data_IF_684025354997
#
_entry.id   IF_684025354997
#
_cell.length_a   1.000
_cell.length_b   1.000
_cell.length_c   1.000
_cell.angle_alpha   90.00
_cell.angle_beta   90.00
_cell.angle_gamma   90.00
#
_symmetry.space_group_name_H-M   'P 1'
#
loop_
_entity.id
_entity.type
_entity.pdbx_description
1 polymer ?
#
# COMPACT_ATOMS: atom_id res chain seq x y z
N UNK A 1 -0.73 -16.16 14.82
CA UNK A 1 -0.87 -17.30 13.33
C UNK A 1 -0.42 -16.46 12.28
N UNK A 2 -0.53 -15.43 11.57
CA UNK A 2 0.21 -15.01 10.16
C UNK A 2 1.83 -15.34 10.29
N UNK A 3 2.29 -15.30 11.30
CA UNK A 3 3.95 -15.67 11.47
C UNK A 3 4.19 -16.76 10.99
N UNK A 4 3.36 -17.87 11.81
CA UNK A 4 3.83 -19.08 11.74
C UNK A 4 3.36 -19.56 10.57
N UNK A 5 2.22 -18.95 10.13
CA UNK A 5 1.86 -19.58 8.83
C UNK A 5 3.07 -19.07 7.56
N UNK A 6 3.56 -17.85 7.82
CA UNK A 6 4.70 -17.23 6.91
C UNK A 6 5.80 -18.37 6.90
N UNK A 7 5.88 -18.60 8.63
CA UNK A 7 7.28 -19.68 8.81
C UNK A 7 6.83 -20.99 7.83
N UNK A 8 5.77 -21.39 7.74
CA UNK A 8 5.34 -22.65 7.01
C UNK A 8 5.56 -22.43 5.60
N UNK A 9 5.34 -21.48 4.83
CA UNK A 9 5.54 -20.65 3.54
C UNK A 9 7.01 -20.53 3.68
N UNK A 10 7.72 -20.63 4.40
CA UNK A 10 9.56 -20.26 4.10
C UNK A 10 10.18 -21.69 4.09
N UNK A 11 10.03 -22.54 5.03
CA UNK A 11 9.79 -23.54 4.82
C UNK A 11 9.81 -24.67 3.71
N UNK A 12 8.39 -24.34 2.87
CA UNK A 12 8.35 -24.89 1.55
C UNK A 12 9.26 -23.85 0.78
N UNK A 13 9.66 -23.05 1.13
CA UNK A 13 10.84 -22.29 -0.12
C UNK A 13 12.24 -23.54 0.09
N UNK A 14 12.65 -23.62 1.36
CA UNK A 14 13.66 -24.33 1.62
C UNK A 14 13.92 -25.81 1.07
N UNK A 15 12.29 -26.66 1.27
CA UNK A 15 12.36 -27.77 1.23
C UNK A 15 12.15 -28.30 -0.45
N UNK A 16 12.00 -27.29 -1.65
CA UNK A 16 11.19 -27.63 -2.73
C UNK A 16 12.77 -25.94 -3.58
N UNK A 17 13.75 -25.87 -2.40
CA UNK A 17 14.98 -25.68 -3.66
C UNK A 17 14.20 -23.78 -4.28
N UNK A 18 13.21 -23.37 -3.85
CA UNK A 18 12.39 -22.44 -4.75
C UNK A 18 13.53 -21.25 -4.80
N UNK A 19 14.16 -20.47 -3.65
CA UNK A 19 15.11 -19.64 -3.36
C UNK A 19 15.75 -19.37 -4.71
N UNK A 20 16.53 -20.17 -5.64
CA UNK A 20 17.16 -19.94 -6.77
C UNK A 20 16.36 -19.57 -8.20
N UNK A 21 14.90 -19.56 -8.27
CA UNK A 21 14.53 -18.80 -8.93
C UNK A 21 13.10 -18.27 -8.47
N UNK A 22 12.61 -18.30 -7.58
CA UNK A 22 11.43 -17.25 -7.08
C UNK A 22 11.70 -15.94 -6.47
N UNK A 23 11.19 -15.24 -6.54
CA UNK A 23 11.15 -13.81 -5.81
C UNK A 23 9.84 -13.97 -4.64
N UNK A 24 10.22 -13.42 -3.51
CA UNK A 24 9.57 -13.22 -2.25
C UNK A 24 9.22 -12.06 -2.14
N UNK A 25 8.23 -11.51 -2.14
CA UNK A 25 7.47 -10.01 -1.93
C UNK A 25 6.37 -9.92 -0.47
N UNK A 26 6.79 -9.24 0.50
CA UNK A 26 5.82 -9.44 1.97
C UNK A 26 5.43 -8.15 2.20
N UNK A 27 4.44 -7.93 1.99
CA UNK A 27 3.58 -6.41 2.27
C UNK A 27 2.20 -6.55 2.82
N UNK A 28 1.44 -5.33 3.06
CA UNK A 28 0.25 -5.27 3.34
C UNK A 28 -0.63 -3.99 2.67
N UNK A 29 -1.51 -4.27 2.39
CA UNK A 29 -2.20 -3.04 1.49
C UNK A 29 -2.36 -2.09 2.63
N UNK A 30 -2.68 -1.63 3.64
CA UNK A 30 -2.82 -0.29 4.80
C UNK A 30 -2.05 -1.24 6.39
N UNK A 31 -1.47 0.19 6.80
CA UNK A 31 -2.04 -0.25 8.71
C UNK A 31 -2.77 0.07 9.22
N UNK A 32 -2.74 -0.33 10.50
CA UNK A 32 -4.00 -0.14 11.77
C UNK A 32 -3.86 0.96 12.64
N UNK A 33 -4.83 1.62 13.07
CA UNK A 33 -4.74 1.59 14.63
C UNK A 33 -5.66 1.26 15.90
N UNK A 34 -4.57 1.11 16.40
CA UNK A 34 -5.47 0.45 17.46
C UNK A 34 -5.37 1.56 18.85
N UNK A 35 -6.17 2.58 18.70
CA UNK A 35 -5.96 3.80 19.44
C UNK A 35 -5.68 5.02 19.78
N UNK A 36 -4.04 4.77 18.77
CA UNK A 36 -3.38 5.96 18.55
C UNK A 36 -4.13 6.71 18.44
N UNK A 37 -3.90 8.34 18.84
CA UNK A 37 -4.50 9.28 18.06
C UNK A 37 -5.52 9.58 18.99
N UNK A 38 -6.47 8.06 19.78
CA UNK A 38 -7.62 8.38 19.97
C UNK A 38 -8.98 7.70 19.05
N UNK A 39 -8.01 6.92 17.99
CA UNK A 39 -8.54 6.14 16.20
C UNK A 39 -8.09 4.99 16.33
N UNK A 40 -9.52 4.53 15.98
CA UNK A 40 -9.42 2.85 15.68
C UNK A 40 -9.75 2.58 14.37
N UNK A 41 -9.09 1.37 13.53
CA UNK A 41 -9.13 1.26 12.72
C UNK A 41 -8.27 1.81 11.32
N UNK A 42 -8.99 2.09 10.27
CA UNK A 42 -8.42 2.72 8.80
C UNK A 42 -9.42 3.60 8.53
N UNK A 43 -8.98 4.73 7.64
CA UNK A 43 -9.92 5.14 6.65
C UNK A 43 -10.75 6.75 7.12
N UNK A 44 -10.72 7.12 8.27
CA UNK A 44 -11.72 8.37 8.63
C UNK A 44 -10.40 9.45 9.52
N UNK A 45 -9.82 8.94 9.74
CA UNK A 45 -8.56 9.54 10.70
C UNK A 45 -7.58 9.95 9.10
N UNK A 46 -6.82 11.12 9.86
CA UNK A 46 -5.37 11.51 8.81
C UNK A 46 -4.35 10.50 8.87
N UNK A 47 -3.72 10.19 7.59
CA UNK A 47 -3.50 8.59 6.97
C UNK A 47 -1.48 8.57 7.96
N UNK A 48 -2.16 8.88 9.24
CA UNK A 48 -0.81 8.73 10.18
C UNK A 48 0.18 7.44 9.71
N UNK A 49 1.39 7.72 10.46
CA UNK A 49 2.38 6.67 9.59
C UNK A 49 2.07 5.26 10.10
N UNK A 50 1.20 4.49 11.23
CA UNK A 50 0.53 3.63 11.87
C UNK A 50 -0.35 3.33 10.65
N UNK A 51 -1.03 3.97 10.04
CA UNK A 51 -1.84 3.28 8.31
C UNK A 51 -0.65 3.33 7.16
N UNK A 52 0.20 4.11 6.59
CA UNK A 52 0.31 4.67 5.65
C UNK A 52 1.96 4.18 5.86
N UNK A 53 2.98 4.07 6.39
CA UNK A 53 4.43 3.26 6.93
C UNK A 53 4.01 1.62 6.95
N UNK A 54 3.89 1.06 5.86
CA UNK A 54 3.40 -0.15 5.40
C UNK A 54 5.21 -0.98 5.82
N UNK A 55 5.35 -2.30 6.23
CA UNK A 55 6.20 -3.05 6.07
C UNK A 55 6.10 -3.54 4.66
N UNK A 56 7.81 -3.25 3.66
CA UNK A 56 7.51 -4.00 2.34
C UNK A 56 9.10 -4.80 2.54
N UNK A 57 8.97 -5.99 2.84
CA UNK A 57 10.43 -7.30 2.60
C UNK A 57 10.11 -7.52 0.94
N UNK A 58 11.20 -7.99 0.43
CA UNK A 58 11.39 -7.83 -1.28
C UNK A 58 12.95 -9.02 -0.84
N UNK A 59 12.67 -10.17 -1.72
CA UNK A 59 13.80 -10.99 -1.63
C UNK A 59 13.46 -11.51 -3.29
N UNK A 60 14.72 -11.44 -4.27
CA UNK A 60 15.32 -11.70 -5.30
C UNK A 60 16.62 -12.38 -5.67
N UNK A 61 16.00 -13.63 -6.21
CA UNK A 61 17.58 -14.32 -6.08
C UNK A 61 18.87 -13.90 -7.34
N UNK A 62 18.18 -12.71 -8.34
CA UNK A 62 19.95 -11.88 -8.82
C UNK A 62 19.88 -10.97 -8.21
N UNK A 63 19.34 -10.72 -6.77
CA UNK A 63 19.81 -9.50 -5.72
C UNK A 63 20.71 -10.11 -4.75
N UNK A 64 20.49 -11.91 -4.06
CA UNK A 64 20.53 -12.20 -2.96
C UNK A 64 21.85 -11.90 -2.31
N UNK A 65 22.82 -11.15 -2.90
CA UNK A 65 24.40 -10.77 -2.30
C UNK A 65 23.71 -9.30 -1.64
N UNK A 66 22.52 -8.95 -1.64
CA UNK A 66 21.89 -7.65 -0.91
C UNK A 66 21.28 -7.77 0.42
N UNK A 67 20.93 -9.33 0.81
CA UNK A 67 19.34 -9.85 1.54
C UNK A 67 19.99 -9.21 3.24
N UNK A 68 19.24 -9.24 3.68
CA UNK A 68 19.36 -8.42 4.78
C UNK A 68 19.69 -6.95 5.48
N UNK A 69 19.79 -6.50 3.72
CA UNK A 69 20.21 -4.75 3.87
C UNK A 69 19.28 -4.30 3.84
N UNK A 70 18.25 -2.44 4.54
CA UNK A 70 17.68 -1.88 4.03
C UNK A 70 17.94 -0.63 3.59
N UNK A 71 16.79 -0.52 2.73
CA UNK A 71 16.54 0.84 2.04
C UNK A 71 16.08 2.10 2.93
N UNK A 72 16.60 3.05 2.51
CA UNK A 72 15.49 4.59 3.15
C UNK A 72 15.00 5.37 1.63
N UNK A 73 15.07 4.82 0.93
CA UNK A 73 14.15 5.24 -0.44
C UNK A 73 12.93 5.04 -0.50
N UNK A 74 12.54 6.34 -0.81
CA UNK A 74 10.60 6.24 -0.56
C UNK A 74 10.20 5.31 -1.44
N UNK A 75 9.44 4.33 -1.33
CA UNK A 75 8.38 3.55 -2.23
C UNK A 75 7.15 3.46 -2.00
N UNK A 76 5.50 3.24 -3.17
CA UNK A 76 4.45 2.93 -2.17
C UNK A 76 4.53 2.12 -2.81
N UNK A 77 2.76 1.96 -2.87
CA UNK A 77 2.24 0.39 -3.47
C UNK A 77 2.13 -0.20 -4.94
N UNK A 78 1.94 1.17 -5.21
CA UNK A 78 1.74 1.51 -6.80
C UNK A 78 3.02 1.10 -7.77
N UNK A 79 4.82 1.01 -6.87
CA UNK A 79 5.76 0.58 -7.23
C UNK A 79 5.82 -0.53 -7.47
N UNK A 80 4.69 -1.58 -7.03
CA UNK A 80 4.95 -3.22 -7.28
C UNK A 80 4.40 -3.76 -8.61
N UNK A 81 3.24 -3.15 -9.14
CA UNK A 81 3.25 -3.34 -10.60
C UNK A 81 4.31 -3.67 -11.36
N UNK A 82 4.76 -2.48 -11.46
CA UNK A 82 6.01 -2.59 -12.55
C UNK A 82 7.38 -3.15 -12.09
N UNK A 83 7.52 -3.38 -10.79
CA UNK A 83 8.29 -4.11 -10.66
C UNK A 83 8.28 -5.18 -10.43
N UNK A 84 7.28 -5.85 -10.20
CA UNK A 84 6.84 -7.47 -11.17
C UNK A 84 6.96 -7.52 -12.78
N UNK A 85 6.56 -6.48 -13.34
CA UNK A 85 6.71 -6.30 -14.43
C UNK A 85 8.39 -6.33 -15.03
N UNK A 86 9.32 -5.60 -14.28
CA UNK A 86 11.07 -5.57 -14.10
C UNK A 86 11.19 -6.84 -13.77
N UNK A 87 10.78 -7.58 -13.02
CA UNK A 87 11.29 -8.65 -12.71
C UNK A 87 11.49 -9.90 -13.52
N UNK A 88 10.23 -10.00 -14.59
CA UNK A 88 10.47 -10.65 -15.88
C UNK A 88 10.98 -9.71 -17.01
N UNK A 89 10.80 -8.66 -17.21
CA UNK A 89 11.48 -7.92 -18.41
C UNK A 89 10.86 -7.70 -19.24
N UNK A 90 8.89 -7.44 -18.88
CA UNK A 90 8.13 -6.86 -19.74
C UNK A 90 8.19 -5.74 -19.94
N UNK A 91 7.41 -4.93 -20.83
CA UNK A 91 7.22 -3.44 -20.62
C UNK A 91 6.77 -3.02 -20.04
N UNK A 92 6.93 -2.27 -19.57
CA UNK A 92 6.21 -1.21 -18.48
C UNK A 92 5.02 -0.27 -19.58
N UNK A 93 4.01 -0.42 -19.18
CA UNK A 93 3.32 0.55 -19.85
C UNK A 93 3.36 2.05 -19.73
N UNK A 94 3.13 2.88 -20.42
CA UNK A 94 3.04 4.19 -20.69
C UNK A 94 2.60 5.21 -19.57
N UNK A 95 0.90 4.62 -19.22
CA UNK A 95 -0.14 5.01 -18.28
C UNK A 95 0.68 4.32 -16.86
N UNK A 96 1.57 3.66 -16.51
CA UNK A 96 1.54 3.64 -15.24
C UNK A 96 2.43 4.33 -14.47
N UNK A 97 2.06 5.00 -13.53
CA UNK A 97 2.73 6.19 -12.70
C UNK A 97 4.07 5.69 -11.58
N UNK A 98 3.61 4.81 -11.27
CA UNK A 98 4.60 3.57 -10.34
C UNK A 98 6.30 3.47 -10.79
N UNK A 99 7.07 3.30 -10.07
CA UNK A 99 8.68 3.43 -10.58
C UNK A 99 8.75 2.13 -9.49
N UNK A 100 9.27 0.99 -11.33
CA UNK A 100 9.88 -0.49 -10.48
C UNK A 100 11.18 -0.30 -9.37
N UNK A 101 11.26 -0.63 -7.96
CA UNK A 101 11.90 -0.37 -7.24
C UNK A 101 12.99 -1.82 -7.53
N UNK A 102 13.19 -2.51 -8.26
CA UNK A 102 13.78 -3.89 -8.76
C UNK A 102 15.24 -2.79 -8.65
N UNK A 103 15.50 -2.18 -9.40
CA UNK A 103 16.71 -1.51 -9.29
C UNK A 103 17.80 -0.84 -7.41
N UNK A 104 16.39 -0.77 -7.01
CA UNK A 104 16.50 -0.28 -5.49
C UNK A 104 17.25 -1.70 -4.30
N UNK A 105 16.95 -2.53 -4.90
CA UNK A 105 17.41 -3.90 -4.25
C UNK A 105 19.01 -3.88 -4.96
N UNK A 106 19.21 -3.20 -5.27
CA UNK A 106 21.21 -3.51 -5.21
C UNK A 106 22.03 -1.42 -4.89
N UNK A 107 20.89 -1.01 -5.31
CA UNK A 107 21.52 0.29 -4.73
C UNK A 107 20.27 1.48 -3.93
N UNK A 108 20.73 2.16 -2.70
CA UNK A 108 19.96 2.92 -2.57
C UNK A 108 19.13 4.36 -3.23
N UNK A 109 19.30 3.89 -4.30
CA UNK A 109 19.50 5.68 -5.01
C UNK A 109 17.45 6.40 -4.82
N UNK A 110 17.48 7.85 -4.56
CA UNK A 110 16.57 8.89 -4.66
C UNK A 110 15.74 8.79 -5.35
N UNK A 111 14.99 7.62 -5.94
CA UNK A 111 14.30 7.97 -7.24
C UNK A 111 12.99 9.06 -7.35
N UNK A 112 12.34 9.99 -6.23
CA UNK A 112 11.92 10.60 -5.94
C UNK A 112 11.69 11.17 -4.53
N UNK A 113 11.76 12.60 -4.58
CA UNK A 113 11.97 13.96 -3.00
C UNK A 113 10.73 13.78 -2.29
N UNK A 114 9.30 13.34 -2.84
CA UNK A 114 8.14 13.10 -2.29
C UNK A 114 7.55 11.98 -2.42
N UNK A 115 6.39 11.44 -1.89
CA UNK A 115 5.39 10.87 -2.30
C UNK A 115 3.96 11.36 -1.90
N UNK A 116 2.39 11.31 -2.36
CA UNK A 116 1.77 11.91 -2.62
C UNK A 116 0.52 10.10 -2.21
N UNK A 117 -0.37 10.40 -1.03
CA UNK A 117 -0.76 9.05 -0.78
C UNK A 117 -2.20 9.75 0.28
N UNK A 118 -3.54 8.87 0.24
CA UNK A 118 -4.26 9.28 0.79
C UNK A 118 -5.65 8.68 -0.17
N UNK A 119 -6.72 9.04 0.34
CA UNK A 119 -8.04 8.62 -0.60
C UNK A 119 -8.94 9.58 -1.21
N UNK A 120 -9.64 9.31 -2.04
CA UNK A 120 -10.13 10.39 -3.03
C UNK A 120 -11.95 10.58 -1.89
N UNK A 121 -11.96 11.92 -1.89
CA UNK A 121 -12.74 12.71 -1.09
C UNK A 121 -12.29 12.36 0.63
N UNK A 122 -10.73 11.70 1.14
CA UNK A 122 -10.38 12.16 1.78
C UNK A 122 -8.96 13.10 2.06
N UNK A 123 -8.75 13.12 3.52
CA UNK A 123 -7.22 13.70 3.34
C UNK A 123 -5.97 13.74 2.10
N UNK A 124 -5.22 13.94 1.70
CA UNK A 124 -4.10 13.97 0.44
C UNK A 124 -2.74 13.84 1.50
N UNK A 125 -1.84 13.19 1.47
CA UNK A 125 -0.56 12.92 2.14
C UNK A 125 0.65 13.71 1.35
N UNK A 126 1.09 14.30 1.57
CA UNK A 126 2.67 14.33 0.99
C UNK A 126 3.72 14.66 2.28
N UNK A 127 4.73 13.15 1.89
CA UNK A 127 5.63 12.89 2.76
C UNK A 127 7.04 13.04 2.04
N UNK A 128 8.22 13.50 3.03
CA UNK A 128 9.35 13.42 2.08
C UNK A 128 10.35 12.49 2.42
N UNK A 129 9.43 11.65 4.04
CA UNK A 129 10.16 10.55 4.43
C UNK A 129 10.64 11.21 6.02
N UNK A 130 10.55 12.50 6.16
CA UNK A 130 10.50 12.97 7.00
C UNK A 130 9.17 13.77 7.96
N UNK A 131 9.32 14.64 7.23
CA UNK A 131 7.74 15.61 7.46
C UNK A 131 6.73 14.58 6.48
N UNK A 132 5.26 14.95 6.94
CA UNK A 132 4.40 14.89 5.88
C UNK A 132 3.18 16.03 6.47
N UNK A 133 3.02 16.27 5.20
CA UNK A 133 1.76 17.49 5.07
C UNK A 133 0.40 16.77 4.69
N UNK A 134 -0.08 17.51 5.44
CA UNK A 134 -1.86 17.03 4.73
C UNK A 134 -3.08 17.70 4.10
N UNK A 135 -3.47 18.05 3.42
CA UNK A 135 -4.05 18.44 2.73
C UNK A 135 -5.73 18.10 2.62
N UNK A 136 -6.97 18.48 3.60
CA UNK A 136 -8.15 18.47 3.19
C UNK A 136 -8.55 18.93 1.83
N UNK A 137 -9.89 18.46 1.27
CA UNK A 137 -10.44 19.27 0.51
C UNK A 137 -11.44 20.23 1.55
N UNK A 138 -11.88 21.08 0.71
CA UNK A 138 -12.62 22.66 1.07
C UNK A 138 -14.44 21.65 2.05
N UNK A 139 -14.66 20.64 0.75
CA UNK A 139 -15.75 20.48 1.26
C UNK A 139 -15.79 18.93 1.49
N UNK A 140 -15.37 18.16 3.06
CA UNK A 140 -15.69 17.18 3.31
C UNK A 140 -17.27 16.23 3.52
N UNK A 141 -18.48 16.90 2.63
CA UNK A 141 -19.60 16.44 2.52
C UNK A 141 -20.59 16.65 1.34
N UNK A 142 -19.06 17.00 0.25
CA UNK A 142 -19.44 17.30 -0.82
C UNK A 142 -20.43 16.53 -1.55
N UNK A 143 -21.60 17.06 -2.51
CA UNK A 143 -22.96 16.17 -3.38
C UNK A 143 -22.45 15.38 -4.06
N UNK A 144 -20.98 15.05 -4.58
CA UNK A 144 -20.42 14.54 -5.55
C UNK A 144 -19.65 13.41 -4.56
N UNK A 145 -19.80 13.42 -3.84
CA UNK A 145 -19.14 11.82 -2.89
C UNK A 145 -19.88 10.78 -2.89
N UNK A 146 -19.73 10.02 -4.10
CA UNK A 146 -20.31 8.46 -3.77
C UNK A 146 -19.99 7.07 -3.37
N UNK A 147 -20.86 6.37 -2.75
CA UNK A 147 -20.49 5.30 -2.00
C UNK A 147 -20.89 4.05 -3.32
N UNK A 148 -20.23 3.49 -3.15
CA UNK A 148 -20.96 2.61 -4.01
C UNK A 148 -20.70 1.23 -3.72
N UNK A 149 -22.14 0.37 -2.76
CA UNK A 149 -22.19 -0.67 -2.37
C UNK A 149 -22.75 -1.54 -2.77
N UNK A 150 -22.62 -2.61 -2.87
CA UNK A 150 -23.37 -4.21 -2.74
C UNK A 150 -24.53 -4.19 -1.69
N UNK A 151 -24.18 -3.52 -0.86
CA UNK A 151 -25.63 -3.82 0.16
C UNK A 151 -26.06 -2.59 0.66
N UNK A 152 -27.33 -2.90 1.03
CA UNK A 152 -28.11 -1.63 1.50
C UNK A 152 -28.06 -0.91 2.76
N UNK A 153 -26.60 -0.23 2.64
CA UNK A 153 -26.22 0.64 3.84
C UNK A 153 -25.41 1.16 3.69
N UNK A 154 -25.15 2.35 3.89
CA UNK A 154 -23.74 3.45 4.01
C UNK A 154 -22.94 2.31 4.82
N UNK A 155 -21.64 3.00 4.79
CA UNK A 155 -20.56 2.69 5.37
C UNK A 155 -20.82 2.32 6.71
N UNK A 156 -21.39 3.13 7.73
CA UNK A 156 -22.00 2.91 9.44
C UNK A 156 -23.54 3.29 9.86
N UNK A 157 -24.26 3.25 8.98
CA UNK A 157 -25.93 2.89 9.34
C UNK A 157 -26.53 2.57 7.95
N UNK A 158 -27.61 2.15 8.58
CA UNK A 158 -28.82 1.89 7.07
C UNK A 158 -29.43 2.45 7.25
N UNK A 159 -29.14 2.48 5.16
CA UNK A 159 -30.42 3.38 4.31
C UNK A 159 -31.76 3.62 5.15
N UNK A 160 -31.74 5.38 4.66
CA UNK A 160 -33.25 5.29 5.68
C UNK A 160 -34.10 4.82 4.40
N UNK A 161 -35.89 4.87 4.51
CA UNK A 161 -36.97 4.13 3.94
C UNK A 161 -36.81 5.40 2.63
N UNK A 162 -36.88 6.59 2.93
CA UNK A 162 -36.64 7.45 1.77
C UNK A 162 -35.18 7.17 0.60
N UNK A 163 -34.63 6.80 1.81
CA UNK A 163 -33.24 6.41 0.03
C UNK A 163 -33.40 5.56 -0.45
N UNK A 164 -33.87 4.74 0.14
CA UNK A 164 -34.80 2.98 -0.56
C UNK A 164 -35.26 2.99 -1.79
N UNK A 165 -36.64 4.36 -1.43
CA UNK A 165 -37.56 4.41 -2.59
C UNK A 165 -37.32 5.46 -3.52
N UNK A 166 -35.87 5.80 -3.14
CA UNK A 166 -35.30 6.33 -4.73
C UNK A 166 -34.38 5.32 -5.62
N UNK A 167 -34.30 4.21 -5.55
CA UNK A 167 -33.55 3.15 -5.36
C UNK A 167 -34.48 2.13 -7.00
N UNK A 168 -34.24 2.73 -8.12
CA UNK A 168 -34.78 2.55 -9.35
C UNK A 168 -33.26 1.56 -9.96
#
# INVERSE_FOLDING_TARGET
>A
MCDEYFGKLLNYFDEHDLWGDTALVLTTDHGFLLSEHDWWAKNRMPYYEEISHIPLIVYHPSHKKYSGERRKSLTQTTDLMPTFLDFHKCEIPKTVTGHSIFPKLSRDEKTRDSQIFGMFGGPVGITDGIYTYYRYPEDLTGKNLHLYTLMPAHMIDLFDIGELQTVN
#
